data_IF_217457648930
#
_entry.id   IF_217457648930
#
_cell.length_a   1.000
_cell.length_b   1.000
_cell.length_c   1.000
_cell.angle_alpha   90.00
_cell.angle_beta   90.00
_cell.angle_gamma   90.00
#
_symmetry.space_group_name_H-M   'P 1'
#
loop_
_entity.id
_entity.type
_entity.pdbx_description
1 polymer ?
#
# COMPACT_ATOMS: atom_id res chain seq x y z
N UNK A 1 20.22 -35.35 9.19
CA UNK A 1 18.83 -35.56 9.07
C UNK A 1 18.34 -34.15 9.77
N UNK A 2 18.78 -34.04 11.23
CA UNK A 2 18.41 -33.90 12.22
C UNK A 2 18.03 -31.61 11.31
N UNK A 3 19.80 -31.42 11.16
CA UNK A 3 20.01 -29.50 10.39
C UNK A 3 18.93 -29.77 9.35
N UNK A 4 18.24 -30.37 8.57
CA UNK A 4 17.22 -30.72 7.17
C UNK A 4 16.09 -30.25 8.29
N UNK A 5 15.77 -31.13 8.55
CA UNK A 5 14.45 -30.78 9.45
C UNK A 5 14.26 -29.40 9.97
N UNK A 6 15.15 -28.97 10.80
CA UNK A 6 15.15 -27.41 11.76
C UNK A 6 15.01 -26.59 10.54
N UNK A 7 15.68 -26.76 9.25
CA UNK A 7 15.62 -25.81 8.57
C UNK A 7 13.89 -25.85 7.81
N UNK A 8 13.78 -26.96 7.59
CA UNK A 8 12.27 -26.94 7.31
C UNK A 8 11.17 -26.24 8.19
N UNK A 9 11.75 -26.78 9.25
CA UNK A 9 10.64 -25.93 10.46
C UNK A 9 10.55 -24.61 10.59
N UNK A 10 12.16 -23.58 10.09
CA UNK A 10 12.39 -22.59 10.36
C UNK A 10 11.64 -22.11 9.30
N UNK A 11 12.12 -22.36 8.03
CA UNK A 11 11.00 -22.06 6.89
C UNK A 11 9.41 -21.76 6.68
N UNK A 12 9.10 -22.56 7.20
CA UNK A 12 7.61 -22.67 7.44
C UNK A 12 7.16 -21.93 8.85
N UNK A 13 7.63 -21.74 9.45
CA UNK A 13 7.70 -19.96 10.73
C UNK A 13 7.65 -18.80 9.66
N UNK A 14 8.81 -18.97 9.27
CA UNK A 14 8.59 -17.48 8.35
C UNK A 14 7.90 -17.46 7.27
N UNK A 15 7.43 -18.81 6.41
CA UNK A 15 6.45 -18.45 5.84
C UNK A 15 4.79 -17.87 6.38
N UNK A 16 4.66 -18.07 7.33
CA UNK A 16 3.29 -17.93 8.24
C UNK A 16 3.26 -16.84 8.70
N UNK A 17 4.75 -16.56 9.15
CA UNK A 17 4.48 -14.57 9.52
C UNK A 17 4.91 -14.10 8.35
N UNK A 18 5.10 -14.42 7.43
CA UNK A 18 4.61 -13.73 6.12
C UNK A 18 3.39 -13.47 5.64
N UNK A 19 2.82 -14.87 5.98
CA UNK A 19 1.16 -15.02 5.34
C UNK A 19 0.44 -14.53 6.10
N UNK A 20 0.49 -14.31 7.28
CA UNK A 20 -0.11 -13.75 8.49
C UNK A 20 -0.24 -12.52 8.45
N UNK A 21 1.17 -11.55 7.98
CA UNK A 21 1.66 -10.39 7.53
C UNK A 21 0.68 -9.80 6.80
N UNK A 22 0.72 -10.31 5.53
CA UNK A 22 -0.33 -10.20 4.20
C UNK A 22 -1.90 -10.63 4.38
N UNK A 23 -2.46 -11.25 5.28
CA UNK A 23 -3.85 -11.92 5.32
C UNK A 23 -4.11 -10.28 6.34
N UNK A 24 -3.39 -9.94 7.29
CA UNK A 24 -3.69 -8.90 8.32
C UNK A 24 -3.96 -7.41 7.45
N UNK A 25 -2.95 -6.97 6.33
CA UNK A 25 -3.04 -5.91 5.57
C UNK A 25 -4.08 -6.19 4.84
N UNK A 26 -4.43 -7.05 4.07
CA UNK A 26 -5.41 -7.52 2.83
C UNK A 26 -6.96 -7.39 3.61
N UNK A 27 -6.96 -7.89 4.87
CA UNK A 27 -8.09 -7.96 5.84
C UNK A 27 -8.70 -6.17 6.31
N UNK A 28 -7.44 -5.75 6.71
CA UNK A 28 -8.13 -3.94 6.53
C UNK A 28 -8.54 -3.67 5.95
N UNK A 29 -7.61 -3.44 4.10
CA UNK A 29 -7.83 -2.64 3.06
C UNK A 29 -8.84 -3.44 2.20
N UNK A 30 -9.75 -4.56 2.43
CA UNK A 30 -11.08 -4.78 2.02
C UNK A 30 -12.15 -4.27 2.70
N UNK A 31 -11.66 -4.44 4.42
CA UNK A 31 -12.91 -3.90 5.53
C UNK A 31 -13.23 -2.33 5.23
N UNK A 32 -11.96 -1.75 5.63
CA UNK A 32 -11.66 -0.14 5.53
C UNK A 32 -12.79 0.78 4.63
N UNK A 33 -12.55 0.64 3.42
CA UNK A 33 -13.05 1.63 2.40
C UNK A 33 -15.48 1.55 2.86
N UNK A 34 -15.25 0.32 2.94
CA UNK A 34 -16.90 0.25 3.17
C UNK A 34 -17.23 1.11 4.54
N UNK A 35 -16.42 0.91 5.28
CA UNK A 35 -16.95 1.51 6.56
C UNK A 35 -16.44 2.49 7.02
N UNK A 36 -15.65 3.03 6.58
CA UNK A 36 -14.80 3.98 7.43
C UNK A 36 -14.08 5.36 6.49
N UNK A 37 -13.47 4.76 4.93
CA UNK A 37 -13.16 5.49 4.03
C UNK A 37 -14.45 6.34 3.31
N UNK A 38 -15.60 5.87 3.05
CA UNK A 38 -16.85 6.49 2.48
C UNK A 38 -17.30 7.62 3.83
N UNK A 39 -17.21 7.48 4.63
CA UNK A 39 -17.81 8.55 5.63
C UNK A 39 -16.82 9.31 5.93
N UNK A 40 -15.34 8.76 5.84
CA UNK A 40 -14.73 10.12 5.94
C UNK A 40 -14.27 11.01 3.99
N UNK A 41 -14.50 10.30 3.13
CA UNK A 41 -14.21 11.05 2.26
C UNK A 41 -15.44 12.10 1.90
N UNK A 42 -16.45 11.66 2.31
CA UNK A 42 -17.91 12.86 2.42
C UNK A 42 -17.57 13.88 3.36
N UNK A 43 -17.02 13.77 4.65
CA UNK A 43 -16.97 14.73 5.48
C UNK A 43 -15.17 15.56 5.28
N UNK A 44 -14.31 14.94 4.49
CA UNK A 44 -13.05 15.54 4.12
C UNK A 44 -12.55 15.74 2.65
N UNK A 45 -13.31 14.99 1.74
CA UNK A 45 -12.60 14.95 0.41
C UNK A 45 -12.09 13.40 0.46
N UNK A 46 -11.91 13.68 -0.94
CA UNK A 46 -11.17 12.43 -1.23
C UNK A 46 -9.64 12.54 -1.33
N UNK A 47 -9.21 13.34 -1.73
CA UNK A 47 -7.67 13.70 -1.71
C UNK A 47 -7.57 13.98 -0.25
N UNK A 48 -7.54 14.35 0.31
CA UNK A 48 -7.21 15.09 2.07
C UNK A 48 -7.60 13.52 2.70
N UNK A 49 -8.64 12.18 2.24
CA UNK A 49 -8.48 10.98 2.82
C UNK A 49 -7.18 10.42 2.24
N UNK A 50 -7.41 10.33 1.12
CA UNK A 50 -6.20 9.42 0.26
C UNK A 50 -4.90 10.31 0.81
N UNK A 51 -4.60 10.99 0.91
CA UNK A 51 -3.17 11.63 1.06
C UNK A 51 -2.82 11.44 2.78
N UNK A 52 -3.97 11.23 3.62
CA UNK A 52 -3.35 10.99 4.79
C UNK A 52 -3.18 9.73 5.60
N UNK A 53 -4.10 8.15 4.31
CA UNK A 53 -3.77 7.22 4.69
C UNK A 53 -2.66 6.73 3.69
N UNK A 54 -1.77 7.73 2.92
CA UNK A 54 -0.57 6.86 2.05
C UNK A 54 0.33 7.40 3.42
N UNK A 55 0.41 8.62 4.33
CA UNK A 55 1.31 9.31 5.03
C UNK A 55 1.23 8.10 6.48
N UNK A 56 -0.23 7.62 6.85
CA UNK A 56 -0.20 6.61 7.46
C UNK A 56 0.53 5.41 7.03
N UNK A 57 0.78 5.15 6.11
CA UNK A 57 1.41 4.30 5.12
C UNK A 57 2.88 3.95 5.07
N UNK A 58 3.04 5.09 5.23
CA UNK A 58 5.04 5.73 5.07
C UNK A 58 5.00 5.78 6.66
N UNK A 59 4.43 6.22 7.70
CA UNK A 59 4.88 6.04 9.08
C UNK A 59 4.84 4.35 9.21
N UNK A 60 4.02 3.66 9.03
CA UNK A 60 4.08 2.30 9.51
C UNK A 60 5.37 1.39 8.41
N UNK A 61 5.45 1.36 7.46
CA UNK A 61 6.34 0.71 6.80
C UNK A 61 8.18 1.57 7.07
N UNK A 62 8.21 2.87 7.52
CA UNK A 62 9.13 3.18 8.30
C UNK A 62 9.45 2.51 9.69
N UNK A 63 8.08 2.12 10.52
CA UNK A 63 8.18 1.66 11.77
C UNK A 63 8.81 0.04 11.54
N UNK A 64 8.35 -0.34 11.25
CA UNK A 64 8.57 -1.90 10.42
C UNK A 64 10.30 -2.01 10.47
N UNK A 65 11.12 -1.38 9.71
CA UNK A 65 12.79 -0.81 9.97
C UNK A 65 13.41 -0.57 11.40
N UNK A 66 12.50 -0.18 12.29
CA UNK A 66 12.82 0.19 13.76
C UNK A 66 12.30 -0.72 14.34
N UNK A 67 11.54 -1.44 14.44
CA UNK A 67 11.02 -1.94 15.95
C UNK A 67 9.78 -3.33 15.14
N UNK A 68 10.24 -3.65 13.55
CA UNK A 68 9.55 -5.02 13.27
C UNK A 68 10.58 -6.21 13.69
N UNK A 69 11.36 -6.24 14.36
CA UNK A 69 12.47 -7.73 14.93
C UNK A 69 11.03 -8.31 15.89
N UNK A 70 9.83 -7.55 16.31
CA UNK A 70 9.22 -8.70 17.05
C UNK A 70 7.80 -9.20 16.03
N UNK A 71 7.35 -9.95 16.16
CA UNK A 71 6.44 -10.55 15.43
C UNK A 71 4.68 -9.51 15.26
N UNK A 72 4.55 -9.35 16.91
CA UNK A 72 3.63 -8.96 17.04
C UNK A 72 3.95 -7.43 16.80
N UNK A 73 4.73 -6.42 16.50
CA UNK A 73 4.34 -5.45 15.95
C UNK A 73 4.64 -4.99 14.54
N UNK A 74 5.08 -6.19 13.91
CA UNK A 74 5.36 -6.47 12.32
C UNK A 74 3.78 -6.24 12.24
N UNK A 75 3.29 -7.46 12.84
CA UNK A 75 1.40 -7.39 12.34
C UNK A 75 0.85 -6.00 12.89
N UNK A 76 1.07 -4.91 13.93
CA UNK A 76 0.53 -3.83 13.90
C UNK A 76 0.73 -3.34 12.95
N UNK A 77 2.26 -2.98 12.61
CA UNK A 77 2.59 -2.19 11.63
C UNK A 77 1.86 -2.45 9.81
N UNK A 78 1.52 -4.01 9.68
CA UNK A 78 0.99 -4.63 8.63
C UNK A 78 -0.44 -4.20 8.46
N UNK A 79 -1.36 -3.76 9.85
CA UNK A 79 -2.11 -3.33 10.17
C UNK A 79 -3.20 -1.75 9.90
N UNK A 80 -1.53 -1.03 10.39
CA UNK A 80 -1.71 0.58 9.79
C UNK A 80 -1.33 0.39 8.48
N UNK A 81 0.01 -0.46 7.88
CA UNK A 81 -0.60 -0.19 6.64
C UNK A 81 -1.44 -0.85 5.52
N UNK A 82 -2.66 -1.41 6.09
CA UNK A 82 -3.48 -2.33 5.65
C UNK A 82 -4.85 -0.50 4.94
N UNK A 83 -4.55 0.66 6.33
CA UNK A 83 -5.50 1.76 6.39
C UNK A 83 -5.00 2.24 4.99
N UNK A 84 -3.51 2.19 4.39
CA UNK A 84 -3.14 3.50 3.05
C UNK A 84 -3.33 2.18 1.96
N UNK A 85 -3.37 0.44 2.10
CA UNK A 85 -3.92 -0.29 0.94
C UNK A 85 -4.77 0.19 0.65
N UNK A 86 -6.14 0.27 1.77
CA UNK A 86 -7.48 0.21 1.47
C UNK A 86 -7.56 1.45 0.73
N UNK A 87 -6.89 2.90 0.78
CA UNK A 87 -6.89 3.55 -0.22
C UNK A 87 -6.40 3.69 -1.47
N UNK A 88 -5.44 3.71 -1.16
CA UNK A 88 -5.01 2.92 -2.90
C UNK A 88 -5.70 2.43 -3.90
N UNK A 89 -5.98 1.36 -2.91
CA UNK A 89 -7.25 0.44 -4.33
C UNK A 89 -8.27 0.90 -4.60
N UNK A 90 -9.03 1.84 -4.10
CA UNK A 90 -10.23 2.09 -4.43
C UNK A 90 -10.90 3.92 -4.41
N UNK A 91 -9.87 4.76 -3.59
CA UNK A 91 -9.79 6.17 -3.76
C UNK A 91 -9.49 6.38 -5.17
N UNK A 92 -8.06 6.47 -5.86
CA UNK A 92 -7.72 7.17 -7.29
C UNK A 92 -8.73 6.54 -8.67
N UNK A 93 -9.93 5.07 -8.39
CA UNK A 93 -10.18 4.48 -9.15
C UNK A 93 -11.24 5.26 -9.10
N UNK A 94 -11.76 5.51 -7.86
CA UNK A 94 -13.09 6.33 -7.30
C UNK A 94 -13.21 7.71 -7.74
N UNK A 95 -11.79 8.58 -7.82
CA UNK A 95 -12.07 9.61 -8.10
C UNK A 95 -11.77 9.55 -10.27
N UNK A 96 -11.31 8.90 -10.22
CA UNK A 96 -10.66 9.00 -11.96
C UNK A 96 -12.46 8.90 -12.40
N UNK A 97 -12.95 7.67 -12.08
CA UNK A 97 -14.43 7.83 -12.89
C UNK A 97 -15.41 8.32 -12.80
N UNK A 98 -15.20 9.68 -11.45
CA UNK A 98 -16.54 10.60 -11.70
C UNK A 98 -15.48 11.62 -12.19
N UNK A 99 -14.70 11.69 -12.89
CA UNK A 99 -13.71 13.17 -13.92
C UNK A 99 -14.17 12.72 -14.90
N UNK A 100 -14.18 11.13 -15.72
CA UNK A 100 -14.33 10.96 -16.60
C UNK A 100 -15.50 10.63 -17.59
N UNK A 101 -15.82 10.73 -18.59
CA UNK A 101 -17.08 10.84 -19.62
C UNK A 101 -17.18 9.40 -19.84
N UNK A 102 -18.72 9.36 -19.13
CA UNK A 102 -18.83 7.60 -19.31
C UNK A 102 -18.82 6.82 -20.85
N UNK A 103 -19.33 7.75 -21.94
CA UNK A 103 -19.19 7.28 -23.40
C UNK A 103 -17.86 6.79 -22.96
N UNK A 104 -16.57 7.29 -22.83
CA UNK A 104 -15.04 6.94 -22.93
C UNK A 104 -14.55 6.03 -21.79
N UNK A 105 -15.49 5.41 -20.93
CA UNK A 105 -14.98 4.81 -19.59
C UNK A 105 -14.11 3.99 -20.38
N UNK A 106 -13.96 3.19 -20.92
CA UNK A 106 -13.24 2.14 -20.96
C UNK A 106 -12.10 2.29 -21.50
N UNK A 107 -11.86 3.54 -22.24
CA UNK A 107 -10.25 4.31 -23.38
C UNK A 107 -9.81 4.47 -21.71
N UNK A 108 -10.41 5.34 -20.84
CA UNK A 108 -9.34 5.89 -19.56
C UNK A 108 -9.54 5.08 -18.40
N UNK A 109 -10.49 4.05 -18.19
CA UNK A 109 -9.53 2.55 -17.43
C UNK A 109 -8.33 2.05 -18.17
N UNK A 110 -8.65 1.83 -19.30
CA UNK A 110 -7.36 1.02 -20.10
C UNK A 110 -6.19 1.88 -19.51
N UNK A 111 -5.91 2.92 -19.48
CA UNK A 111 -5.52 4.49 -19.74
C UNK A 111 -4.79 4.08 -18.13
N UNK A 112 -5.86 4.21 -17.24
CA UNK A 112 -5.68 4.09 -15.35
C UNK A 112 -4.72 2.80 -15.14
N UNK A 113 -5.17 1.85 -15.76
CA UNK A 113 -4.58 0.39 -15.50
C UNK A 113 -3.22 0.42 -15.74
N UNK A 114 -3.10 1.12 -17.14
CA UNK A 114 -1.47 1.16 -17.80
C UNK A 114 -0.58 1.95 -16.45
N UNK A 115 -1.06 3.26 -16.25
CA UNK A 115 -0.17 3.71 -15.36
C UNK A 115 -0.08 3.19 -13.16
N UNK A 116 -0.78 2.11 -13.38
CA UNK A 116 -0.45 1.29 -12.28
C UNK A 116 0.55 0.65 -13.06
N UNK A 117 0.25 -0.83 -14.07
CA UNK A 117 0.86 -1.49 -14.38
C UNK A 117 2.40 -1.64 -14.92
N UNK A 118 2.59 -0.23 -15.44
CA UNK A 118 3.92 -0.33 -15.89
C UNK A 118 5.27 0.20 -14.91
N UNK A 119 4.47 1.27 -13.59
CA UNK A 119 5.82 1.47 -12.65
C UNK A 119 6.04 -0.05 -12.16
N UNK A 120 4.75 -0.89 -11.95
CA UNK A 120 4.94 -1.94 -10.98
C UNK A 120 6.00 -3.15 -11.91
N UNK A 121 6.07 -3.42 -13.28
CA UNK A 121 6.62 -3.93 -13.98
C UNK A 121 7.98 -3.27 -13.71
N UNK A 122 8.54 -2.01 -13.91
CA UNK A 122 9.44 -1.33 -13.84
C UNK A 122 10.32 -1.54 -12.19
N UNK A 123 9.56 -1.59 -11.75
CA UNK A 123 9.97 -2.01 -10.38
C UNK A 123 10.48 -2.99 -9.80
N UNK A 124 9.54 -4.58 -10.51
CA UNK A 124 9.61 -5.87 -10.23
C UNK A 124 11.02 -6.04 -10.81
N UNK A 125 11.33 -5.32 -12.05
CA UNK A 125 12.62 -5.67 -12.67
C UNK A 125 13.59 -5.30 -12.16
N UNK A 126 13.36 -3.88 -11.33
CA UNK A 126 14.69 -3.18 -11.22
C UNK A 126 14.93 -3.50 -9.11
N UNK A 127 14.14 -3.68 -8.63
CA UNK A 127 13.93 -3.99 -7.03
C UNK A 127 14.47 -5.53 -7.47
N UNK A 128 14.26 -6.44 -8.36
CA UNK A 128 14.67 -8.19 -8.37
C UNK A 128 16.24 -7.79 -8.20
N UNK A 129 17.21 -7.08 -9.03
CA UNK A 129 17.99 -6.80 -9.61
C UNK A 129 19.28 -6.03 -8.01
N UNK A 130 18.54 -4.95 -7.40
CA UNK A 130 19.08 -4.08 -6.64
C UNK A 130 18.69 -5.23 -5.03
N UNK A 131 17.84 -5.58 -4.37
CA UNK A 131 17.47 -6.21 -3.21
C UNK A 131 17.80 -7.87 -3.53
N UNK A 132 18.30 -8.50 -4.42
CA UNK A 132 18.94 -9.87 -4.44
C UNK A 132 20.07 -9.33 -4.52
N UNK A 133 21.16 -8.52 -4.49
CA UNK A 133 22.58 -8.23 -4.10
C UNK A 133 22.78 -7.36 -3.16
N UNK A 134 21.88 -6.97 -2.35
CA UNK A 134 21.20 -5.78 -1.14
C UNK A 134 21.80 -6.95 0.35
N UNK A 135 22.88 -6.57 0.99
CA UNK A 135 22.80 -7.11 2.33
C UNK A 135 21.80 -6.71 3.22
N UNK A 136 21.19 -6.05 3.25
CA UNK A 136 20.16 -5.12 4.09
C UNK A 136 18.83 -5.27 3.54
N UNK A 137 18.18 -6.35 4.05
CA UNK A 137 16.72 -6.47 3.69
C UNK A 137 15.53 -5.56 3.70
N UNK A 138 16.14 -4.63 5.05
CA UNK A 138 14.94 -3.62 5.55
C UNK A 138 14.97 -2.48 3.77
N UNK A 139 16.26 -2.35 3.44
CA UNK A 139 15.90 -1.40 2.29
C UNK A 139 14.92 -1.64 1.25
N UNK A 140 14.06 -2.45 1.16
CA UNK A 140 12.55 -2.42 0.78
C UNK A 140 11.53 -1.85 1.12
N UNK A 141 11.52 -1.79 2.88
CA UNK A 141 10.89 -1.31 3.57
C UNK A 141 11.03 0.50 3.60
N UNK A 142 12.60 0.84 3.96
CA UNK A 142 12.92 2.37 3.59
C UNK A 142 12.41 2.84 2.15
N UNK A 143 12.32 1.96 1.46
CA UNK A 143 12.23 2.72 -0.33
C UNK A 143 10.43 2.62 -0.22
N UNK A 144 10.21 1.71 0.20
CA UNK A 144 8.43 1.99 0.30
C UNK A 144 8.37 3.38 0.66
N UNK A 145 8.57 3.26 2.48
CA UNK A 145 8.08 4.62 3.08
C UNK A 145 8.29 5.66 2.51
N UNK A 146 10.06 6.02 2.40
CA UNK A 146 9.97 7.50 1.53
C UNK A 146 9.00 7.73 -0.05
N UNK A 147 8.56 6.16 -0.81
CA UNK A 147 8.30 6.52 -2.04
C UNK A 147 6.62 6.89 -1.38
N UNK A 148 6.00 6.43 -0.63
CA UNK A 148 4.98 7.03 -0.09
C UNK A 148 4.55 8.06 0.72
N UNK A 149 5.59 8.73 0.93
CA UNK A 149 6.02 9.88 1.59
C UNK A 149 5.63 10.67 0.16
N UNK A 150 6.87 10.56 -0.74
CA UNK A 150 6.79 11.30 -1.97
C UNK A 150 5.44 11.42 -2.24
N UNK A 151 4.63 10.29 -2.18
CA UNK A 151 3.18 10.69 -3.05
C UNK A 151 2.09 10.93 -2.15
N UNK A 152 2.20 10.84 -1.01
CA UNK A 152 1.61 12.19 0.25
C UNK A 152 1.79 13.35 -0.19
N UNK A 153 2.94 13.91 -0.52
CA UNK A 153 3.00 15.15 -0.68
C UNK A 153 2.46 15.80 -2.16
N UNK A 154 2.55 14.62 -3.78
CA UNK A 154 2.25 14.68 -4.73
C UNK A 154 0.52 14.73 -4.52
N UNK A 155 0.35 13.76 -3.59
CA UNK A 155 -1.52 14.06 -3.43
C UNK A 155 -1.99 15.26 -2.88
N UNK A 156 -0.70 15.93 -2.04
CA UNK A 156 -1.06 17.30 -1.20
C UNK A 156 -1.44 18.55 -2.89
N UNK A 157 -0.64 18.41 -3.56
CA UNK A 157 -0.72 19.76 -4.36
C UNK A 157 -1.84 19.33 -5.17
N UNK A 158 -2.86 18.42 -5.35
CA UNK A 158 -4.06 17.76 -6.26
C UNK A 158 -5.20 18.75 -5.75
N UNK A 159 -5.62 19.63 -6.98
CA UNK A 159 -6.35 20.25 -5.88
C UNK A 159 -8.02 19.32 -6.26
N UNK A 160 -9.18 19.06 -5.35
CA UNK A 160 -10.32 19.01 -5.26
C UNK A 160 -11.41 20.07 -5.89
N UNK A 161 -11.86 20.07 -6.43
CA UNK A 161 -13.26 20.85 -6.88
C UNK A 161 -14.23 20.02 -6.04
N UNK A 162 -14.30 20.82 -4.70
CA UNK A 162 -15.98 20.22 -3.95
C UNK A 162 -16.78 20.16 -4.77
N UNK A 163 -17.59 19.73 -5.23
CA UNK A 163 -18.99 19.98 -5.93
C UNK A 163 -19.67 20.67 -4.89
N UNK A 164 -20.03 22.03 -5.11
CA UNK A 164 -20.91 22.75 -4.33
C UNK A 164 -22.61 22.23 -4.17
N UNK A 165 -23.00 21.98 -3.39
CA UNK A 165 -24.46 21.16 -3.09
C UNK A 165 -25.34 22.25 -2.89
#
# INVERSE_FOLDING_TARGET
>A
NDSASLDETQNNKIGQIIGYSFLILNAVGAILPAIVLEPLTKKYGRIAVQSTCLLIMSIAYGLIVWIGNSVTALYFCMALAGIGWAAIVSLPFAIMSEKVNKQRMGLFMGIFNMSIVIPQLIVSLLIAQFIGSAENKDLIFEISAVSLFLSFIMWRLVKEKRATT
#
